data_IF_854479727070
#
_entry.id   IF_854479727070
#
_cell.length_a   1.000
_cell.length_b   1.000
_cell.length_c   1.000
_cell.angle_alpha   90.00
_cell.angle_beta   90.00
_cell.angle_gamma   90.00
#
_symmetry.space_group_name_H-M   'P 1'
#
loop_
_entity.id
_entity.type
_entity.pdbx_description
1 polymer ?
#
# COMPACT_ATOMS: atom_id res chain seq x y z
N UNK A 1 6.74 -31.86 10.03
CA UNK A 1 5.68 -32.06 9.41
C UNK A 1 4.27 -32.27 10.81
N UNK A 2 4.61 -33.37 11.64
CA UNK A 2 3.54 -33.75 12.77
C UNK A 2 3.30 -32.60 13.61
N UNK A 3 4.59 -31.34 14.08
CA UNK A 3 4.11 -30.77 14.80
C UNK A 3 3.61 -29.83 14.12
N UNK A 4 3.63 -29.06 12.59
CA UNK A 4 3.33 -28.25 11.96
C UNK A 4 1.54 -28.61 11.84
N UNK A 5 1.10 -29.62 11.95
CA UNK A 5 -0.37 -29.90 11.59
C UNK A 5 -1.26 -30.17 12.72
N UNK A 6 -0.15 -30.42 14.06
CA UNK A 6 -1.08 -29.87 15.34
C UNK A 6 -0.80 -28.42 15.75
N UNK A 7 -0.09 -27.24 14.95
CA UNK A 7 -0.43 -25.79 15.13
C UNK A 7 -1.39 -25.48 14.38
N UNK A 8 -1.36 -25.93 13.07
CA UNK A 8 -2.51 -25.29 12.22
C UNK A 8 -4.38 -26.32 12.48
N UNK A 9 -4.29 -27.06 13.58
CA UNK A 9 -5.16 -27.41 14.14
C UNK A 9 -5.92 -26.90 14.94
N UNK A 10 -4.75 -26.10 16.12
CA UNK A 10 -4.64 -25.27 16.88
C UNK A 10 -5.01 -24.00 16.41
N UNK A 11 -5.07 -23.87 15.10
CA UNK A 11 -5.18 -22.32 14.04
C UNK A 11 -3.85 -21.23 14.74
N UNK A 12 -2.91 -21.77 14.86
CA UNK A 12 -1.64 -21.19 14.74
C UNK A 12 -1.03 -21.27 13.33
N UNK A 13 -0.65 -19.95 12.80
CA UNK A 13 0.36 -19.94 11.76
C UNK A 13 1.10 -18.92 11.19
N UNK A 14 1.63 -18.80 10.43
CA UNK A 14 2.32 -17.82 9.89
C UNK A 14 1.95 -16.84 8.82
N UNK A 15 2.00 -15.82 8.71
CA UNK A 15 2.00 -14.83 7.44
C UNK A 15 2.57 -13.84 6.94
N UNK A 16 3.12 -13.70 5.48
CA UNK A 16 4.12 -13.17 5.01
C UNK A 16 3.17 -12.15 4.58
N UNK A 17 3.63 -10.60 4.66
CA UNK A 17 3.10 -9.72 4.01
C UNK A 17 4.26 -9.34 2.97
N UNK A 18 4.22 -9.08 1.91
CA UNK A 18 5.43 -8.80 1.15
C UNK A 18 4.49 -7.69 0.35
N UNK A 19 4.77 -6.36 0.69
CA UNK A 19 4.73 -4.98 -0.35
C UNK A 19 5.58 -4.47 -1.22
N UNK A 20 5.33 -4.31 -2.30
CA UNK A 20 6.52 -3.89 -3.66
C UNK A 20 6.29 -2.56 -4.39
N UNK A 21 6.83 -1.58 -3.76
CA UNK A 21 6.37 -0.37 -4.04
C UNK A 21 7.66 -0.02 -5.54
N UNK A 22 7.55 1.29 -5.70
CA UNK A 22 8.66 1.82 -6.75
C UNK A 22 9.88 1.93 -5.75
N UNK A 23 10.23 2.47 -4.77
CA UNK A 23 11.41 2.71 -3.87
C UNK A 23 11.86 1.47 -2.90
N UNK A 24 11.33 0.32 -2.72
CA UNK A 24 11.52 -0.58 -2.14
C UNK A 24 11.05 -1.86 -1.71
N UNK A 25 11.46 -3.26 -1.41
CA UNK A 25 10.01 -3.94 -1.50
C UNK A 25 10.12 -3.95 0.28
N UNK A 26 8.54 -4.20 0.67
CA UNK A 26 8.50 -4.53 2.55
C UNK A 26 8.58 -5.94 2.33
N UNK A 27 8.64 -6.09 3.86
CA UNK A 27 8.27 -7.57 4.16
C UNK A 27 8.26 -7.40 5.69
N UNK A 28 6.92 -8.36 6.19
CA UNK A 28 6.28 -8.58 6.89
C UNK A 28 6.24 -9.60 7.72
N UNK A 29 6.65 -10.44 8.51
CA UNK A 29 6.06 -11.87 8.99
C UNK A 29 5.41 -11.71 10.43
N UNK A 30 3.82 -12.41 10.49
CA UNK A 30 3.19 -12.24 11.55
C UNK A 30 3.05 -13.96 12.05
N UNK A 31 2.75 -13.89 13.40
CA UNK A 31 2.45 -15.17 13.87
C UNK A 31 1.34 -14.71 14.37
N UNK A 32 0.33 -15.72 14.12
CA UNK A 32 -1.17 -15.73 14.93
C UNK A 32 -1.33 -17.22 15.74
N UNK A 33 -1.95 -16.76 17.06
CA UNK A 33 -1.90 -17.55 17.66
C UNK A 33 -3.13 -18.38 18.05
N UNK A 34 -3.03 -19.48 18.56
CA UNK A 34 -4.49 -20.08 18.93
C UNK A 34 -5.86 -19.10 19.56
N UNK A 35 -5.42 -18.10 19.88
CA UNK A 35 -6.28 -16.93 21.03
C UNK A 35 -6.71 -15.59 20.02
N UNK A 36 -5.86 -15.80 18.98
CA UNK A 36 -6.24 -14.61 17.84
C UNK A 36 -5.60 -13.87 18.54
N UNK A 37 -4.43 -14.09 18.96
CA UNK A 37 -2.97 -12.31 19.47
C UNK A 37 -2.56 -13.00 17.87
N UNK A 38 -1.57 -11.86 17.55
CA UNK A 38 -0.63 -11.32 16.26
C UNK A 38 0.17 -10.54 16.75
N UNK A 39 1.31 -11.20 16.65
CA UNK A 39 2.74 -10.73 17.00
C UNK A 39 3.63 -11.15 15.69
N UNK A 40 4.20 -9.70 15.33
CA UNK A 40 5.18 -9.53 14.39
C UNK A 40 6.60 -10.39 14.35
N UNK A 41 6.61 -11.20 14.32
CA UNK A 41 8.25 -11.90 13.84
C UNK A 41 9.69 -11.52 12.93
N UNK A 42 9.10 -11.24 12.12
CA UNK A 42 10.26 -10.49 11.33
C UNK A 42 9.92 -9.43 10.38
N UNK A 43 10.55 -8.58 10.71
CA UNK A 43 10.09 -7.37 9.22
C UNK A 43 11.70 -6.85 8.14
N UNK A 44 11.24 -6.70 7.59
CA UNK A 44 12.84 -6.47 6.55
C UNK A 44 12.08 -5.63 4.92
N UNK A 45 13.52 -4.55 5.01
CA UNK A 45 13.12 -3.78 3.45
C UNK A 45 14.37 -3.75 2.51
N UNK A 46 14.22 -4.30 1.42
CA UNK A 46 15.24 -4.40 -0.17
C UNK A 46 15.16 -3.32 -0.82
N UNK A 47 15.82 -2.47 -1.20
CA UNK A 47 15.55 -1.13 -2.56
C UNK A 47 15.25 -2.22 -3.50
N UNK A 48 13.95 -1.17 -4.76
CA UNK A 48 13.94 -1.69 -5.78
C UNK A 48 14.50 -0.94 -6.68
N UNK A 49 15.07 -2.08 -7.73
CA UNK A 49 16.07 -1.12 -8.94
C UNK A 49 15.48 -0.36 -9.34
N UNK A 50 16.54 0.55 -9.55
CA UNK A 50 15.58 1.96 -10.94
C UNK A 50 15.30 1.16 -12.46
N UNK A 51 13.87 1.47 -12.51
CA UNK A 51 12.59 1.13 -13.85
C UNK A 51 12.59 -0.46 -13.60
N UNK A 52 12.84 -1.16 -12.57
CA UNK A 52 12.49 -2.44 -12.62
C UNK A 52 10.95 -2.21 -12.77
N UNK A 53 10.17 -0.94 -12.19
CA UNK A 53 8.81 -1.04 -11.84
C UNK A 53 8.51 0.25 -12.54
N UNK A 54 7.64 -0.18 -14.22
CA UNK A 54 7.15 1.58 -14.71
C UNK A 54 5.57 1.51 -14.33
N UNK A 55 4.82 2.10 -14.09
CA UNK A 55 3.55 2.56 -13.77
C UNK A 55 2.47 1.24 -13.45
N UNK A 56 3.37 0.49 -11.84
CA UNK A 56 2.99 -0.60 -11.17
C UNK A 56 3.01 -1.87 -12.33
N UNK A 57 3.71 -2.06 -13.36
CA UNK A 57 4.11 -3.24 -14.05
C UNK A 57 5.51 -3.49 -13.78
N UNK A 58 5.83 -4.57 -13.88
CA UNK A 58 7.05 -5.45 -13.63
C UNK A 58 7.91 -5.13 -14.93
N UNK A 59 9.16 -4.37 -15.44
CA UNK A 59 9.23 -4.37 -17.12
C UNK A 59 10.22 -5.53 -17.35
N UNK A 60 9.73 -6.17 -18.46
CA UNK A 60 10.60 -7.29 -19.02
C UNK A 60 10.93 -6.61 -20.33
N UNK A 61 11.75 -7.52 -20.96
CA UNK A 61 13.07 -7.38 -22.45
C UNK A 61 11.94 -8.53 -22.82
N UNK A 62 11.60 -7.67 -24.09
CA UNK A 62 11.35 -8.75 -25.29
C UNK A 62 12.41 -8.84 -26.26
N UNK A 63 13.12 -10.27 -26.57
CA UNK A 63 13.89 -9.96 -27.08
C UNK A 63 15.55 -10.46 -26.56
N UNK A 64 16.27 -10.43 -27.37
CA UNK A 64 17.99 -10.79 -26.56
C UNK A 64 18.32 -9.81 -26.21
N UNK A 65 18.72 -9.77 -24.69
CA UNK A 65 19.26 -8.73 -23.96
C UNK A 65 20.67 -8.01 -24.89
N UNK A 66 21.08 -6.77 -24.77
CA UNK A 66 22.18 -6.33 -25.17
C UNK A 66 23.68 -6.83 -24.04
N UNK A 67 24.07 -6.72 -24.59
CA UNK A 67 25.41 -6.48 -24.34
C UNK A 67 26.19 -5.85 -23.43
N UNK A 68 26.30 -5.78 -22.35
CA UNK A 68 27.07 -4.07 -21.83
C UNK A 68 28.49 -4.29 -22.28
N UNK A 69 29.37 -3.62 -21.38
CA UNK A 69 30.90 -3.12 -22.07
C UNK A 69 31.65 -3.94 -21.42
N UNK A 70 31.25 -4.74 -20.21
CA UNK A 70 31.47 -5.82 -19.47
C UNK A 70 31.68 -6.81 -20.05
N UNK A 71 30.99 -7.69 -20.77
CA UNK A 71 30.51 -8.56 -21.70
C UNK A 71 29.69 -9.23 -21.16
N UNK A 72 28.98 -8.58 -19.99
CA UNK A 72 27.20 -9.26 -19.50
C UNK A 72 26.25 -9.07 -20.01
N UNK A 73 25.69 -10.18 -20.27
CA UNK A 73 23.75 -9.29 -21.02
C UNK A 73 23.41 -8.40 -19.81
N UNK A 74 22.85 -7.74 -20.11
CA UNK A 74 22.32 -6.44 -19.01
C UNK A 74 20.91 -7.39 -18.92
N UNK A 75 20.43 -7.34 -17.60
CA UNK A 75 19.54 -7.75 -16.67
C UNK A 75 18.46 -6.92 -16.79
N UNK A 76 16.99 -7.00 -17.46
CA UNK A 76 15.81 -7.10 -17.31
C UNK A 76 15.11 -6.37 -15.93
N UNK A 77 14.23 -5.33 -15.59
CA UNK A 77 13.49 -5.06 -14.39
C UNK A 77 12.93 -6.42 -13.57
N UNK A 78 12.65 -7.61 -14.45
CA UNK A 78 12.06 -8.53 -13.59
C UNK A 78 13.29 -9.52 -13.05
N UNK A 79 14.35 -10.04 -14.10
CA UNK A 79 15.77 -10.09 -13.00
C UNK A 79 16.20 -9.45 -12.18
N UNK A 80 16.32 -8.20 -12.42
CA UNK A 80 16.78 -7.24 -11.15
C UNK A 80 15.87 -7.26 -9.58
N UNK A 81 14.82 -7.28 -9.99
CA UNK A 81 13.71 -7.07 -9.02
C UNK A 81 13.59 -8.42 -8.24
N UNK A 82 13.33 -9.91 -8.76
CA UNK A 82 13.80 -11.02 -8.49
C UNK A 82 15.20 -11.54 -7.81
N UNK A 83 15.86 -10.77 -8.91
CA UNK A 83 17.53 -10.90 -7.32
C UNK A 83 17.40 -10.20 -5.95
N UNK A 84 16.88 -9.22 -5.93
CA UNK A 84 16.23 -8.34 -4.86
C UNK A 84 15.20 -8.64 -3.84
N UNK A 85 14.14 -9.57 -4.71
CA UNK A 85 13.48 -10.13 -3.91
C UNK A 85 14.05 -11.39 -3.20
N UNK A 86 14.79 -12.23 -4.17
CA UNK A 86 15.19 -13.43 -3.40
C UNK A 86 16.64 -12.96 -2.23
N UNK A 87 17.26 -11.90 -2.55
CA UNK A 87 18.11 -11.47 -1.41
C UNK A 87 17.58 -11.25 -0.38
N UNK A 88 16.49 -10.69 -0.13
CA UNK A 88 15.45 -10.24 1.08
C UNK A 88 15.25 -11.45 1.68
N UNK A 89 14.95 -12.48 0.98
CA UNK A 89 14.73 -13.82 1.54
C UNK A 89 15.28 -14.92 1.79
N UNK A 90 16.98 -14.50 1.69
CA UNK A 90 17.57 -15.20 2.14
C UNK A 90 18.16 -14.97 3.12
N UNK A 91 17.30 -13.71 3.87
CA UNK A 91 17.52 -13.14 5.62
C UNK A 91 17.17 -13.61 6.15
N UNK A 92 16.26 -14.11 5.60
CA UNK A 92 14.55 -14.98 6.83
C UNK A 92 14.56 -16.42 6.79
N UNK A 93 13.70 -16.88 8.25
CA UNK A 93 14.05 -18.15 8.21
C UNK A 93 12.67 -19.10 7.12
N UNK A 94 12.78 -19.86 6.29
CA UNK A 94 11.42 -20.12 5.77
C UNK A 94 10.85 -21.62 6.18
N UNK A 95 9.57 -21.69 6.69
CA UNK A 95 8.88 -22.57 6.92
C UNK A 95 8.20 -22.73 5.25
N UNK A 96 7.72 -24.02 5.23
CA UNK A 96 7.78 -24.43 3.71
C UNK A 96 5.87 -24.38 3.71
N UNK A 97 5.14 -23.78 4.73
CA UNK A 97 3.53 -23.65 5.21
C UNK A 97 2.96 -22.68 4.95
N UNK A 98 3.80 -21.35 5.35
CA UNK A 98 3.43 -19.93 5.55
C UNK A 98 3.17 -19.04 4.37
N UNK A 99 1.78 -18.91 4.97
CA UNK A 99 1.06 -17.86 3.85
C UNK A 99 1.27 -16.32 3.25
N UNK A 100 2.01 -16.51 2.01
CA UNK A 100 2.00 -15.33 1.34
C UNK A 100 0.92 -14.17 0.89
N UNK A 101 0.86 -13.59 1.66
CA UNK A 101 -0.09 -12.25 1.00
C UNK A 101 0.81 -11.01 0.39
N UNK A 102 0.33 -10.60 -1.01
CA UNK A 102 1.53 -9.85 -1.20
C UNK A 102 0.12 -8.27 -2.07
N UNK A 103 0.85 -7.51 -2.08
CA UNK A 103 0.38 -6.12 -2.87
C UNK A 103 0.43 -6.67 -4.57
N UNK A 104 -0.97 -5.67 -4.79
CA UNK A 104 -0.57 -5.60 -6.35
C UNK A 104 -1.13 -4.12 -6.16
N UNK A 105 0.15 -3.39 -7.05
CA UNK A 105 0.24 -1.85 -7.04
C UNK A 105 -1.07 -1.27 -7.93
N UNK A 106 -2.25 -0.25 -6.74
CA UNK A 106 -2.92 0.46 -7.22
C UNK A 106 -2.93 1.35 -8.38
N UNK A 107 -2.26 0.87 -9.78
CA UNK A 107 -2.03 2.33 -10.76
C UNK A 107 -3.29 3.08 -10.84
N UNK A 108 -2.92 4.40 -10.77
CA UNK A 108 -4.37 5.30 -11.75
C UNK A 108 -3.45 4.93 -13.16
N UNK A 109 -4.50 4.51 -13.97
CA UNK A 109 -4.56 4.36 -15.19
C UNK A 109 -5.01 2.90 -16.32
N UNK A 110 -5.29 3.32 -17.42
CA UNK A 110 -5.75 2.32 -17.92
C UNK A 110 -5.42 0.54 -17.60
N UNK A 111 -3.95 0.27 -17.25
CA UNK A 111 -3.45 -1.07 -16.80
C UNK A 111 -3.56 -1.19 -15.45
N UNK A 112 -3.90 -0.45 -14.73
CA UNK A 112 -4.20 -0.67 -13.17
C UNK A 112 -5.17 -1.69 -12.67
N UNK A 113 -4.86 -1.48 -11.59
CA UNK A 113 -6.49 -2.36 -10.38
C UNK A 113 -7.43 -1.17 -10.57
N UNK A 114 -8.96 -1.45 -10.37
CA UNK A 114 -9.49 -0.46 -10.44
C UNK A 114 -10.79 -0.78 -8.91
N UNK A 115 -11.13 -0.39 -8.33
CA UNK A 115 -11.99 -0.32 -7.41
C UNK A 115 -13.36 0.48 -7.09
N UNK A 116 -13.90 0.18 -7.14
CA UNK A 116 -15.45 0.64 -7.08
C UNK A 116 -16.86 0.58 -5.92
N UNK A 117 -17.84 0.91 -5.66
CA UNK A 117 -18.79 0.24 -5.12
C UNK A 117 -20.17 0.76 -5.93
N UNK A 118 -20.90 -0.46 -5.78
CA UNK A 118 -22.15 -0.76 -6.49
C UNK A 118 -23.28 -1.02 -5.37
N UNK A 119 -24.15 -0.65 -6.18
CA UNK A 119 -25.56 -1.40 -5.54
C UNK A 119 -26.30 -2.14 -6.59
N UNK A 120 -26.89 -3.17 -6.18
CA UNK A 120 -27.75 -3.60 -6.97
C UNK A 120 -28.61 -4.35 -6.28
N UNK A 121 -29.92 -5.22 -7.49
CA UNK A 121 -30.95 -5.55 -6.79
C UNK A 121 -31.03 -6.50 -6.88
N UNK A 122 -30.98 -7.87 -5.50
CA UNK A 122 -30.90 -8.98 -5.70
C UNK A 122 -32.35 -9.78 -5.09
N UNK A 123 -32.98 -10.57 -6.04
CA UNK A 123 -34.89 -11.18 -6.14
C UNK A 123 -33.89 -11.95 -4.75
N UNK A 124 -35.38 -12.64 -4.24
CA UNK A 124 -35.20 -13.43 -2.69
C UNK A 124 -34.57 -14.80 -3.69
N UNK A 125 -34.74 -15.03 -4.86
CA UNK A 125 -34.52 -16.68 -5.36
C UNK A 125 -33.03 -15.80 -6.63
N UNK A 126 -32.76 -15.10 -6.53
CA UNK A 126 -31.21 -14.81 -7.47
C UNK A 126 -29.93 -15.00 -6.89
N UNK A 127 -28.96 -15.68 -7.79
CA UNK A 127 -28.29 -15.72 -7.77
C UNK A 127 -26.92 -14.48 -7.46
N UNK A 128 -26.50 -14.30 -6.02
CA UNK A 128 -26.30 -12.84 -6.01
C UNK A 128 -25.21 -12.54 -6.61
N UNK A 129 -24.33 -13.41 -6.33
CA UNK A 129 -22.72 -13.78 -6.92
C UNK A 129 -22.90 -13.31 -8.31
N UNK A 130 -23.99 -14.02 -8.91
CA UNK A 130 -23.58 -13.66 -10.62
C UNK A 130 -24.74 -12.42 -10.80
N UNK A 131 -25.23 -11.83 -10.01
CA UNK A 131 -25.94 -10.27 -10.11
C UNK A 131 -25.06 -8.91 -10.01
N UNK A 132 -23.77 -9.61 -8.60
CA UNK A 132 -22.96 -8.28 -8.69
C UNK A 132 -21.71 -8.18 -9.82
N UNK A 133 -21.73 -9.69 -9.76
CA UNK A 133 -20.17 -9.50 -10.92
C UNK A 133 -21.42 -9.08 -12.70
N UNK A 134 -21.74 -9.88 -12.86
CA UNK A 134 -22.26 -9.13 -14.45
C UNK A 134 -22.59 -7.50 -13.97
N UNK A 135 -22.99 -6.96 -12.87
CA UNK A 135 -23.02 -5.66 -12.82
C UNK A 135 -22.18 -4.92 -12.38
N UNK A 136 -20.84 -5.32 -12.40
CA UNK A 136 -19.87 -4.74 -12.13
C UNK A 136 -18.91 -4.69 -13.78
N UNK A 137 -19.42 -5.92 -14.25
CA UNK A 137 -18.91 -6.30 -15.93
C UNK A 137 -19.40 -5.22 -16.97
N UNK A 138 -20.98 -4.85 -16.36
CA UNK A 138 -21.85 -3.87 -17.10
C UNK A 138 -21.22 -2.43 -17.26
N UNK A 139 -20.21 -2.46 -16.33
CA UNK A 139 -19.97 -0.68 -16.56
C UNK A 139 -18.40 -0.64 -16.58
N UNK A 140 -18.26 0.46 -17.41
CA UNK A 140 -16.86 0.96 -17.81
C UNK A 140 -16.17 1.85 -15.98
N UNK A 141 -14.61 1.38 -16.09
CA UNK A 141 -13.98 0.41 -17.13
C UNK A 141 -14.26 -1.04 -16.57
N UNK A 142 -14.87 -1.74 -16.26
CA UNK A 142 -15.06 -2.85 -15.50
C UNK A 142 -15.54 -4.06 -16.73
N UNK A 143 -16.04 -3.29 -18.04
CA UNK A 143 -16.27 -4.07 -18.86
C UNK A 143 -15.39 -4.62 -20.35
N UNK A 144 -13.96 -4.61 -19.76
CA UNK A 144 -13.24 -5.30 -20.16
C UNK A 144 -13.02 -6.61 -20.20
N UNK A 145 -13.28 -7.38 -20.96
CA UNK A 145 -13.09 -8.96 -20.88
C UNK A 145 -11.99 -9.83 -20.37
N UNK A 146 -11.27 -9.06 -20.53
CA UNK A 146 -9.70 -9.39 -19.84
C UNK A 146 -9.51 -9.14 -18.62
N UNK A 147 -10.15 -8.28 -17.43
CA UNK A 147 -10.55 -8.13 -16.09
C UNK A 147 -10.51 -9.34 -15.54
N UNK A 148 -10.06 -9.78 -14.26
CA UNK A 148 -10.66 -10.34 -13.06
C UNK A 148 -11.23 -9.55 -12.49
N UNK A 149 -12.36 -9.83 -11.98
CA UNK A 149 -13.43 -9.22 -10.99
C UNK A 149 -14.18 -9.87 -9.50
N UNK A 150 -13.59 -9.22 -8.92
CA UNK A 150 -13.36 -9.64 -7.00
C UNK A 150 -14.18 -8.60 -6.65
N UNK A 151 -15.09 -9.49 -5.47
CA UNK A 151 -15.96 -7.94 -4.64
C UNK A 151 -16.24 -8.72 -3.34
N UNK A 152 -16.59 -7.89 -2.41
CA UNK A 152 -17.09 -8.09 -1.21
C UNK A 152 -18.38 -7.08 -0.69
N UNK A 153 -18.99 -8.38 -0.26
CA UNK A 153 -20.50 -7.18 0.65
C UNK A 153 -20.23 -6.48 1.77
N UNK A 154 -20.90 -5.21 1.18
CA UNK A 154 -20.66 -4.29 2.31
C UNK A 154 -21.85 -4.58 3.03
N UNK A 155 -22.79 -4.39 2.60
CA UNK A 155 -24.30 -4.04 3.63
C UNK A 155 -25.33 -4.87 2.39
N UNK A 156 -26.36 -5.37 2.97
CA UNK A 156 -27.42 -5.60 2.82
C UNK A 156 -28.93 -5.17 3.33
N UNK A 157 -29.59 -4.30 2.77
CA UNK A 157 -31.11 -3.75 3.11
C UNK A 157 -32.12 -4.18 2.36
N UNK A 158 -32.90 -5.64 2.72
CA UNK A 158 -33.96 -6.30 2.02
C UNK A 158 -33.58 -6.83 0.76
N UNK A 159 -33.79 -6.74 -0.60
CA UNK A 159 -33.33 -7.19 -1.83
C UNK A 159 -32.14 -5.98 -2.28
N UNK A 160 -32.22 -5.07 -1.93
CA UNK A 160 -30.57 -4.43 -2.14
C UNK A 160 -29.07 -4.62 -1.42
N UNK A 161 -28.30 -4.99 -2.22
CA UNK A 161 -26.68 -5.25 -2.02
C UNK A 161 -26.01 -4.19 -2.40
N UNK A 162 -25.24 -3.90 -1.02
CA UNK A 162 -24.08 -2.60 -1.66
C UNK A 162 -23.01 -3.81 -1.68
N UNK A 163 -21.51 -3.40 -2.43
CA UNK A 163 -20.78 -4.52 -2.88
C UNK A 163 -19.62 -3.37 -2.83
N UNK A 164 -18.11 -3.69 -2.53
CA UNK A 164 -17.34 -3.27 -3.60
C UNK A 164 -16.58 -3.80 -3.81
N UNK A 165 -16.21 -3.24 -5.29
CA UNK A 165 -16.02 -4.40 -6.51
C UNK A 165 -14.31 -3.70 -6.90
N UNK A 166 -13.36 -5.03 -6.82
CA UNK A 166 -11.97 -4.68 -7.24
C UNK A 166 -11.85 -5.91 -8.58
N UNK A 167 -11.22 -4.72 -9.92
CA UNK A 167 -11.08 -5.71 -10.79
C UNK A 167 -9.31 -4.88 -11.28
N UNK A 168 -8.37 -5.99 -12.28
CA UNK A 168 -7.47 -6.25 -12.29
C UNK A 168 -7.41 -7.43 -13.74
N UNK A 169 -6.39 -6.54 -14.69
CA UNK A 169 -6.04 -7.04 -15.89
C UNK A 169 -5.84 -8.75 -14.98
N UNK A 170 -5.62 -9.70 -16.30
CA UNK A 170 -4.84 -10.80 -15.95
C UNK A 170 -3.90 -10.55 -16.12
N UNK A 171 -2.89 -10.26 -17.27
CA UNK A 171 -1.88 -9.95 -17.48
C UNK A 171 -0.88 -9.57 -16.50
N UNK A 172 -1.27 -8.50 -15.67
CA UNK A 172 -1.27 -7.91 -14.58
C UNK A 172 -0.82 -8.75 -13.54
N UNK A 173 -1.99 -9.24 -13.26
CA UNK A 173 -2.06 -10.29 -11.80
C UNK A 173 -1.57 -11.73 -12.31
N UNK A 174 -1.35 -12.41 -13.90
CA UNK A 174 0.02 -13.39 -13.99
C UNK A 174 1.28 -12.99 -13.78
N UNK A 175 1.67 -11.45 -14.38
CA UNK A 175 3.03 -11.34 -14.12
C UNK A 175 3.48 -10.93 -12.41
N UNK A 176 2.51 -10.96 -11.70
CA UNK A 176 2.85 -10.59 -10.77
C UNK A 176 2.54 -11.58 -9.48
N UNK A 177 2.07 -12.77 -9.77
CA UNK A 177 1.72 -13.84 -9.63
C UNK A 177 3.15 -15.30 -9.68
N UNK A 178 3.24 -14.73 -10.74
CA UNK A 178 4.57 -15.50 -11.53
C UNK A 178 5.85 -15.03 -10.38
N UNK A 179 6.13 -13.41 -10.28
CA UNK A 179 6.93 -12.82 -9.29
C UNK A 179 6.93 -13.18 -8.15
N UNK A 180 5.88 -13.78 -7.46
CA UNK A 180 5.59 -14.28 -6.38
C UNK A 180 5.42 -15.60 -5.92
N UNK A 181 5.84 -16.45 -7.08
CA UNK A 181 6.50 -18.05 -7.03
C UNK A 181 7.78 -18.26 -7.00
N UNK A 182 7.58 -17.64 -5.28
CA UNK A 182 8.86 -18.11 -4.48
C UNK A 182 8.90 -19.71 -3.74
N UNK A 183 9.85 -20.11 -4.15
CA UNK A 183 10.09 -21.65 -3.78
C UNK A 183 10.26 -21.54 -2.26
N UNK A 184 8.78 -22.85 -1.70
CA UNK A 184 9.04 -22.93 -0.81
C UNK A 184 7.50 -22.14 -0.43
N UNK A 185 7.16 -20.98 -0.65
CA UNK A 185 6.27 -19.87 0.07
C UNK A 185 4.91 -20.25 -0.63
N UNK A 186 3.52 -20.36 -0.90
CA UNK A 186 2.56 -20.46 -1.03
C UNK A 186 1.82 -18.95 -1.17
N UNK A 187 1.56 -18.44 -2.45
CA UNK A 187 1.22 -17.18 -2.61
C UNK A 187 -0.66 -17.40 -2.09
N UNK A 188 -0.87 -17.12 -1.26
CA UNK A 188 -2.53 -17.52 -1.00
C UNK A 188 -3.33 -16.28 -1.59
N UNK A 189 -2.80 -14.75 -1.61
CA UNK A 189 -3.46 -13.93 -1.74
C UNK A 189 -2.50 -13.00 -2.47
N UNK A 190 -3.34 -11.76 -3.87
CA UNK A 190 -2.90 -10.53 -3.86
C UNK A 190 -3.51 -9.86 -3.47
N UNK A 191 -3.47 -8.59 -2.92
CA UNK A 191 -4.45 -7.36 -2.18
C UNK A 191 -3.86 -6.47 -3.35
N UNK A 192 -5.04 -5.19 -2.69
CA UNK A 192 -4.59 -4.06 -3.57
C UNK A 192 -3.58 -3.28 -2.24
N UNK A 193 -2.93 -2.43 -2.62
CA UNK A 193 -1.72 -1.92 -1.87
C UNK A 193 -2.19 -1.13 -0.77
N UNK A 194 -3.43 -0.02 -1.08
CA UNK A 194 -3.84 0.72 -0.13
C UNK A 194 -4.92 -0.08 0.86
N UNK A 195 -5.37 -1.43 1.01
CA UNK A 195 -5.79 -1.95 1.31
C UNK A 195 -5.35 -2.61 2.32
N UNK A 196 -3.70 -2.97 1.80
CA UNK A 196 -3.02 -3.30 3.00
C UNK A 196 -2.64 -1.95 4.24
N UNK A 197 -2.42 -0.90 3.53
CA UNK A 197 -2.67 0.16 4.53
C UNK A 197 -3.73 0.10 5.78
N UNK A 198 -4.94 0.46 4.86
CA UNK A 198 -6.30 0.12 5.36
C UNK A 198 -6.40 -0.82 6.42
N UNK A 199 -5.91 -2.26 6.37
CA UNK A 199 -6.15 -3.24 7.36
C UNK A 199 -5.15 -3.10 8.55
N UNK A 200 -3.99 -2.62 8.02
CA UNK A 200 -2.92 -1.79 9.21
C UNK A 200 -3.74 -1.08 10.28
N UNK A 201 -4.41 -0.01 9.80
CA UNK A 201 -4.92 0.63 10.96
C UNK A 201 -5.86 0.31 11.43
N UNK A 202 -7.00 -0.71 10.24
CA UNK A 202 -8.31 -1.19 11.06
C UNK A 202 -7.82 -1.98 12.39
N UNK A 203 -6.60 -3.37 11.64
CA UNK A 203 -6.23 -4.07 13.20
C UNK A 203 -5.25 -3.56 14.17
N UNK A 204 -4.98 -2.15 14.50
CA UNK A 204 -4.38 -2.32 15.14
C UNK A 204 -4.89 -0.79 15.67
N UNK A 205 -6.33 0.31 15.72
CA UNK A 205 -6.44 1.27 15.84
C UNK A 205 -7.70 0.50 17.74
N UNK A 206 -7.43 1.75 18.30
CA UNK A 206 -8.72 1.46 19.36
C UNK A 206 -9.77 1.84 19.07
N UNK A 207 -10.73 0.97 20.26
CA UNK A 207 -12.26 0.94 19.87
C UNK A 207 -13.11 2.25 19.72
N UNK A 208 -12.43 2.87 20.05
CA UNK A 208 -12.65 4.58 19.87
C UNK A 208 -12.14 5.35 18.54
N UNK A 209 -10.76 4.93 17.87
CA UNK A 209 -10.55 5.15 17.04
C UNK A 209 -10.78 4.71 15.00
N UNK A 210 -12.14 2.88 15.99
CA UNK A 210 -12.58 2.66 15.24
C UNK A 210 -14.22 2.94 14.28
N UNK A 211 -14.75 4.64 15.71
CA UNK A 211 -15.80 4.81 15.53
C UNK A 211 -15.50 6.32 14.62
N UNK A 212 -14.65 6.33 14.03
CA UNK A 212 -14.34 7.43 14.13
C UNK A 212 -14.25 7.44 12.35
N UNK A 213 -14.54 8.21 11.65
CA UNK A 213 -14.55 8.59 9.94
C UNK A 213 -12.99 9.20 9.59
N UNK A 214 -12.44 8.19 9.26
CA UNK A 214 -11.12 8.85 8.40
C UNK A 214 -10.58 8.47 7.18
N UNK A 215 -9.91 9.95 6.71
CA UNK A 215 -9.27 9.50 5.62
C UNK A 215 -7.86 8.97 5.71
N UNK A 216 -7.01 7.95 4.87
CA UNK A 216 -5.90 7.44 5.01
C UNK A 216 -5.16 7.54 3.48
N UNK A 217 -4.10 8.43 4.14
CA UNK A 217 -3.65 8.98 2.64
C UNK A 217 -2.20 8.08 2.32
N UNK A 218 -1.92 7.32 1.09
CA UNK A 218 -1.02 6.30 1.03
C UNK A 218 -0.25 7.26 -0.01
N UNK A 219 1.01 8.08 0.21
CA UNK A 219 2.19 8.75 -0.30
C UNK A 219 3.15 8.19 -0.25
N UNK A 220 3.24 7.67 -1.56
CA UNK A 220 4.28 6.60 -2.07
C UNK A 220 5.61 7.28 -3.37
N UNK A 221 6.45 6.66 -3.60
CA UNK A 221 7.41 7.45 -4.34
C UNK A 221 7.29 7.66 -5.92
N UNK A 222 6.47 6.93 -6.23
CA UNK A 222 5.71 7.28 -7.74
C UNK A 222 4.44 7.76 -7.46
N UNK A 223 3.55 7.24 -6.69
CA UNK A 223 2.10 7.16 -6.29
C UNK A 223 1.39 7.76 -4.91
N UNK A 224 0.27 8.24 -5.26
CA UNK A 224 -0.55 8.90 -3.98
C UNK A 224 -2.01 7.81 -4.23
N UNK A 225 -2.41 7.50 -2.94
CA UNK A 225 -4.27 7.21 -3.31
C UNK A 225 -4.68 7.07 -1.75
N UNK A 226 -5.96 7.36 -1.68
CA UNK A 226 -6.84 8.07 -0.54
C UNK A 226 -7.61 6.78 -0.07
N UNK A 227 -8.09 6.54 0.79
CA UNK A 227 -9.15 5.30 1.47
C UNK A 227 -9.90 5.69 2.48
N UNK A 228 -10.73 6.08 2.31
CA UNK A 228 -11.96 6.40 3.15
C UNK A 228 -13.01 5.35 4.24
N UNK A 229 -12.31 5.45 5.49
CA UNK A 229 -12.96 3.92 6.68
C UNK A 229 -14.14 5.20 7.05
N UNK A 230 -15.20 4.84 7.61
CA UNK A 230 -16.21 5.01 8.63
C UNK A 230 -16.58 3.53 9.54
N UNK A 231 -16.35 3.82 10.62
CA UNK A 231 -16.91 2.98 11.59
C UNK A 231 -16.18 2.10 11.42
N UNK A 232 -14.83 1.76 11.28
CA UNK A 232 -13.95 0.94 10.88
C UNK A 232 -14.15 -0.06 9.68
N UNK A 233 -14.86 0.68 8.74
CA UNK A 233 -15.47 0.04 7.76
C UNK A 233 -14.57 0.66 6.65
N UNK A 234 -14.31 -0.18 5.48
CA UNK A 234 -14.00 0.55 4.05
C UNK A 234 -15.29 1.34 3.30
N UNK A 235 -14.99 2.25 3.23
CA UNK A 235 -16.01 2.86 2.36
C UNK A 235 -15.69 3.33 1.07
N UNK A 236 -14.89 3.84 0.60
CA UNK A 236 -14.38 4.25 -1.31
C UNK A 236 -12.60 4.33 -0.86
N UNK A 237 -12.15 4.57 -1.71
CA UNK A 237 -10.69 4.82 -2.22
C UNK A 237 -10.50 5.34 -3.68
N UNK A 238 -9.89 5.98 -4.03
CA UNK A 238 -9.20 6.67 -5.11
C UNK A 238 -7.61 6.74 -4.95
N UNK A 239 -7.20 6.12 -6.26
CA UNK A 239 -5.64 6.54 -6.56
C UNK A 239 -5.53 7.63 -7.62
N UNK A 240 -5.10 8.52 -7.03
CA UNK A 240 -4.34 9.83 -7.20
C UNK A 240 -3.47 10.19 -8.52
N UNK A 241 -3.71 10.68 -9.99
CA UNK A 241 -2.68 10.98 -10.87
C UNK A 241 -1.52 12.08 -10.46
N UNK A 242 -1.36 12.18 -9.25
CA UNK A 242 -0.01 13.00 -8.99
C UNK A 242 -0.13 13.34 -7.04
N UNK A 243 0.70 13.94 -6.53
CA UNK A 243 1.08 14.25 -5.35
C UNK A 243 1.94 13.19 -4.32
N UNK A 244 2.71 12.36 -5.43
CA UNK A 244 3.89 11.24 -4.87
C UNK A 244 5.57 12.25 -5.12
N UNK A 245 6.03 10.93 -4.05
CA UNK A 245 7.35 11.70 -3.05
C UNK A 245 8.18 12.37 -4.67
N UNK A 246 8.22 11.82 -5.64
CA UNK A 246 9.23 11.96 -7.05
C UNK A 246 8.73 13.74 -7.31
N UNK A 247 7.50 13.86 -7.18
CA UNK A 247 6.81 14.88 -7.66
C UNK A 247 7.25 16.03 -6.59
N UNK A 248 7.21 15.91 -5.64
CA UNK A 248 7.45 17.06 -4.52
C UNK A 248 9.14 17.06 -5.08
N UNK A 249 9.99 16.05 -4.97
CA UNK A 249 11.61 16.13 -5.33
C UNK A 249 11.48 17.21 -6.41
N UNK A 250 10.84 16.94 -7.60
CA UNK A 250 10.96 17.64 -8.47
C UNK A 250 11.00 19.02 -8.24
N UNK A 251 9.81 19.47 -8.23
CA UNK A 251 9.41 20.39 -7.96
C UNK A 251 10.53 21.15 -6.92
N UNK A 252 10.78 20.92 -5.69
CA UNK A 252 11.92 21.05 -4.72
C UNK A 252 13.37 21.31 -5.25
N UNK A 253 13.50 20.06 -6.08
CA UNK A 253 14.57 20.39 -6.77
C UNK A 253 15.18 21.56 -7.96
N UNK A 254 13.62 21.78 -8.79
CA UNK A 254 13.54 22.94 -9.02
C UNK A 254 13.93 24.26 -8.58
N UNK A 255 13.12 24.46 -7.84
CA UNK A 255 13.24 25.65 -7.01
C UNK A 255 14.22 26.07 -6.23
N UNK A 256 15.07 24.87 -5.48
CA UNK A 256 16.46 25.31 -4.87
C UNK A 256 17.80 24.76 -6.08
N UNK A 257 17.52 24.36 -7.58
CA UNK A 257 18.73 23.99 -8.15
C UNK A 257 19.40 23.04 -7.78
N UNK A 258 19.10 21.82 -7.00
CA UNK A 258 19.53 20.66 -6.16
C UNK A 258 18.71 19.60 -7.21
N UNK A 259 19.68 18.59 -6.84
CA UNK A 259 19.52 17.18 -7.45
C UNK A 259 18.50 16.73 -6.54
N UNK A 260 18.17 14.91 -7.46
CA UNK A 260 17.00 14.11 -6.68
C UNK A 260 17.94 13.84 -5.13
N UNK A 261 18.86 13.24 -5.60
CA UNK A 261 19.78 13.04 -4.47
C UNK A 261 19.71 13.54 -3.29
N UNK A 262 20.09 15.00 -3.42
CA UNK A 262 20.03 15.87 -2.20
C UNK A 262 18.62 16.19 -2.16
N UNK A 263 17.84 16.05 -2.62
CA UNK A 263 16.23 16.16 -1.99
C UNK A 263 15.91 14.87 -0.83
N UNK A 264 16.18 13.77 -1.19
CA UNK A 264 15.94 12.53 -0.73
C UNK A 264 17.14 12.79 0.52
N UNK A 265 17.70 13.26 0.34
CA UNK A 265 18.98 13.23 2.00
C UNK A 265 18.15 14.64 2.89
N UNK A 266 17.74 15.64 2.50
CA UNK A 266 17.04 16.25 3.46
C UNK A 266 15.20 15.48 4.34
N UNK A 267 14.99 14.93 2.87
CA UNK A 267 13.56 14.03 3.94
C UNK A 267 14.15 12.83 4.50
N UNK A 268 15.21 12.39 4.76
CA UNK A 268 15.63 11.31 5.16
C UNK A 268 16.64 12.09 6.70
N UNK A 269 17.09 12.84 6.30
CA UNK A 269 17.51 13.46 7.54
C UNK A 269 16.59 14.41 8.16
N UNK A 270 15.87 15.08 7.94
CA UNK A 270 15.39 16.08 8.14
C UNK A 270 15.46 17.59 8.40
N UNK A 271 16.99 17.50 7.84
CA UNK A 271 18.20 18.70 7.93
C UNK A 271 17.66 19.74 7.11
N UNK A 272 17.49 20.81 6.93
CA UNK A 272 17.21 21.42 6.21
C UNK A 272 18.71 22.81 5.22
N UNK A 273 19.49 22.90 6.53
CA UNK A 273 20.45 23.44 6.97
C UNK A 273 21.39 22.87 5.38
N UNK A 274 21.10 21.24 5.29
CA UNK A 274 22.10 20.50 4.56
C UNK A 274 22.38 21.52 2.65
N UNK A 275 21.67 22.25 2.56
CA UNK A 275 21.11 23.42 1.31
C UNK A 275 22.62 24.55 1.16
N UNK A 276 23.33 24.00 0.30
CA UNK A 276 24.70 25.06 0.74
C UNK A 276 23.78 26.69 -0.19
N UNK A 277 24.18 27.34 0.52
CA UNK A 277 23.38 28.85 -0.12
C UNK A 277 22.05 29.47 -0.01
N UNK A 278 21.61 28.30 0.41
CA UNK A 278 20.00 28.89 1.38
C UNK A 278 20.14 28.68 2.82
N UNK A 279 19.22 29.86 3.21
CA UNK A 279 18.84 29.71 4.61
C UNK A 279 17.94 28.77 5.17
N UNK A 280 18.06 27.77 6.15
CA UNK A 280 16.60 27.16 6.47
C UNK A 280 15.33 27.40 5.97
N UNK A 281 15.16 28.81 6.66
CA UNK A 281 13.87 29.42 5.79
C UNK A 281 13.46 29.15 4.08
N UNK A 282 14.28 29.43 3.67
CA UNK A 282 14.38 29.11 2.64
C UNK A 282 13.74 28.35 1.76
N UNK A 283 14.49 27.17 2.78
CA UNK A 283 14.33 25.82 2.01
C UNK A 283 12.88 24.99 2.52
N UNK A 284 12.07 25.90 4.22
CA UNK A 284 11.18 25.58 4.40
C UNK A 284 10.26 25.94 3.38
N UNK A 285 10.19 27.29 3.03
CA UNK A 285 9.54 27.72 1.92
C UNK A 285 9.32 26.98 0.63
N UNK A 286 10.87 26.44 0.14
CA UNK A 286 10.59 25.75 -1.11
C UNK A 286 9.99 24.66 -0.57
N UNK A 287 9.82 24.01 0.46
CA UNK A 287 9.48 22.70 0.71
C UNK A 287 7.46 23.17 0.74
N UNK A 288 7.39 23.79 1.18
CA UNK A 288 5.77 24.30 1.43
C UNK A 288 5.02 24.79 -0.33
N UNK A 289 5.83 24.84 -0.54
CA UNK A 289 5.51 25.09 -2.23
C UNK A 289 5.43 24.27 -3.29
N UNK A 290 6.32 22.98 -2.63
CA UNK A 290 6.23 21.62 -3.39
C UNK A 290 4.99 21.16 -2.80
N UNK A 291 4.65 21.14 -1.51
CA UNK A 291 3.26 20.30 -1.11
C UNK A 291 2.15 20.84 -1.34
N UNK A 292 2.23 22.20 -2.03
CA UNK A 292 0.53 22.89 -2.73
C UNK A 292 0.28 21.53 -3.37
N UNK A 293 0.98 20.94 -4.91
CA UNK A 293 0.78 19.63 -5.75
C UNK A 293 0.09 18.53 -4.82
N UNK A 294 0.74 18.13 -3.76
CA UNK A 294 -0.02 17.29 -2.75
C UNK A 294 -1.13 17.73 -2.37
N UNK A 295 -1.38 18.94 -1.62
CA UNK A 295 -2.58 19.47 -1.13
C UNK A 295 -3.84 19.66 -2.33
N UNK A 296 -3.24 19.94 -3.77
CA UNK A 296 -4.66 19.52 -4.65
C UNK A 296 -5.27 18.05 -4.54
N UNK A 297 -4.25 17.29 -4.68
CA UNK A 297 -4.49 15.97 -4.72
C UNK A 297 -5.38 15.81 -3.33
N UNK A 298 -5.31 16.22 -1.97
CA UNK A 298 -5.93 15.72 -1.05
C UNK A 298 -7.05 16.28 -1.32
N UNK A 299 -7.27 17.61 -1.58
CA UNK A 299 -8.83 17.98 -1.52
C UNK A 299 -9.41 17.80 -2.38
N UNK A 300 -8.91 16.93 -4.08
CA UNK A 300 -10.18 16.43 -4.95
C UNK A 300 -10.26 15.17 -4.44
N UNK A 301 -9.55 14.29 -3.74
CA UNK A 301 -9.77 13.05 -2.67
C UNK A 301 -11.17 13.63 -1.56
N UNK A 302 -10.63 14.46 -1.03
CA UNK A 302 -11.81 14.53 -0.12
C UNK A 302 -13.10 15.13 -0.72
N UNK A 303 -12.89 16.18 -1.89
CA UNK A 303 -14.18 16.00 -2.35
C UNK A 303 -14.85 15.22 -3.29
N UNK A 304 -14.32 14.06 -3.94
CA UNK A 304 -14.99 12.70 -4.11
C UNK A 304 -15.13 12.21 -3.42
N UNK A 305 -15.20 12.10 -1.86
CA UNK A 305 -15.67 11.11 -0.74
C UNK A 305 -16.70 12.01 -0.43
N UNK A 306 -17.35 13.15 0.13
CA UNK A 306 -17.90 14.31 0.02
C UNK A 306 -19.15 14.16 -0.82
N UNK A 307 -19.10 14.26 -2.02
CA UNK A 307 -19.69 13.75 -3.08
C UNK A 307 -21.18 12.24 -3.24
N UNK A 308 -19.99 11.57 -1.83
CA UNK A 308 -20.94 10.36 -1.69
C UNK A 308 -22.07 10.47 -1.13
N UNK A 309 -23.32 9.94 -1.17
CA UNK A 309 -24.93 10.17 -0.52
C UNK A 309 -24.79 9.86 0.79
N UNK A 310 -23.57 8.84 1.20
CA UNK A 310 -23.37 8.60 2.96
C UNK A 310 -22.19 8.44 3.19
N UNK A 311 -21.76 9.83 2.43
CA UNK A 311 -20.09 9.97 3.46
C UNK A 311 -20.95 10.80 4.98
N UNK A 312 -19.97 10.23 5.75
CA UNK A 312 -20.11 11.22 7.04
C UNK A 312 -19.10 12.54 6.87
N UNK A 313 -19.13 13.28 7.92
CA UNK A 313 -18.51 14.37 8.21
C UNK A 313 -16.76 13.78 8.73
N UNK A 314 -15.41 14.01 8.13
CA UNK A 314 -14.02 13.38 8.39
C UNK A 314 -13.45 13.89 9.82
N UNK A 315 -13.58 13.10 10.38
CA UNK A 315 -12.55 13.63 11.98
C UNK A 315 -10.91 13.47 11.64
N UNK A 316 -10.45 12.66 10.48
CA UNK A 316 -9.23 12.87 11.09
C UNK A 316 -8.61 12.54 9.66
N UNK A 317 -7.39 12.76 8.93
CA UNK A 317 -6.20 12.70 8.20
C UNK A 317 -5.83 11.43 8.64
N UNK A 318 -5.32 10.21 7.97
CA UNK A 318 -4.04 9.69 8.30
C UNK A 318 -3.33 9.62 7.27
N UNK A 319 -1.87 9.92 7.21
CA UNK A 319 -0.60 9.65 6.45
C UNK A 319 0.02 8.45 6.79
N UNK A 320 0.29 7.51 5.68
CA UNK A 320 1.44 6.53 5.53
C UNK A 320 2.18 6.68 4.18
N UNK A 321 2.78 5.31 4.34
CA UNK A 321 3.64 4.84 2.87
C UNK A 321 5.01 5.96 3.43
N UNK A 322 6.18 6.29 2.51
CA UNK A 322 7.15 6.82 2.73
C UNK A 322 7.02 8.53 2.74
N UNK A 323 6.11 9.02 2.38
CA UNK A 323 6.04 10.12 2.41
C UNK A 323 5.22 10.74 3.38
N UNK A 324 5.22 10.27 4.48
CA UNK A 324 4.40 10.65 5.85
C UNK A 324 5.49 10.93 6.46
N UNK A 325 6.94 10.85 6.26
CA UNK A 325 7.64 11.20 6.75
C UNK A 325 8.48 12.30 6.84
N UNK A 326 7.97 13.00 5.56
CA UNK A 326 8.39 14.27 5.11
C UNK A 326 8.32 15.32 6.11
N UNK A 327 9.28 15.36 6.40
CA UNK A 327 8.98 16.86 7.97
C UNK A 327 7.94 18.06 7.30
N UNK A 328 7.07 18.51 8.06
CA UNK A 328 6.38 19.90 7.79
C UNK A 328 5.02 19.17 6.73
N UNK A 329 5.04 18.03 6.04
CA UNK A 329 4.00 17.46 5.72
C UNK A 329 2.35 17.73 6.10
N UNK A 330 2.63 17.24 7.08
CA UNK A 330 1.77 16.53 7.89
C UNK A 330 0.73 17.70 8.61
N UNK A 331 1.81 18.56 9.07
CA UNK A 331 1.78 20.21 9.83
C UNK A 331 0.80 21.04 8.45
N UNK A 332 1.63 21.12 7.57
CA UNK A 332 0.74 21.32 6.26
C UNK A 332 -0.52 20.96 5.85
N UNK A 333 -0.80 20.03 5.73
CA UNK A 333 -2.01 19.24 5.31
C UNK A 333 -2.92 19.12 6.18
N UNK A 334 -2.82 19.53 7.67
CA UNK A 334 -3.67 19.79 9.04
C UNK A 334 -4.06 21.03 8.57
N UNK A 335 -3.09 21.88 8.22
CA UNK A 335 -3.68 23.89 8.49
C UNK A 335 -4.44 24.08 7.30
N UNK A 336 -4.15 23.17 5.88
CA UNK A 336 -4.63 23.48 4.75
C UNK A 336 -6.16 22.87 4.61
N UNK A 337 -6.22 21.50 5.37
CA UNK A 337 -7.69 21.10 5.33
C UNK A 337 -8.42 21.26 6.48
N UNK A 338 -7.76 21.98 7.45
CA UNK A 338 -8.93 22.19 8.79
C UNK A 338 -9.51 20.95 9.48
N UNK A 339 -8.42 20.00 9.43
CA UNK A 339 -9.01 18.78 9.70
C UNK A 339 -7.09 18.18 10.67
N UNK A 340 -8.00 17.36 11.47
CA UNK A 340 -6.90 16.64 12.33
C UNK A 340 -6.11 15.71 11.50
N UNK A 341 -4.67 15.68 11.59
CA UNK A 341 -3.80 14.94 10.80
C UNK A 341 -2.67 14.15 11.47
N UNK A 342 -2.54 13.17 11.42
CA UNK A 342 -1.61 12.29 11.85
C UNK A 342 -0.92 11.14 11.00
N UNK A 343 -0.36 10.05 11.43
CA UNK A 343 0.42 9.03 10.48
C UNK A 343 0.08 8.07 11.11
N UNK A 344 -0.19 6.73 10.28
CA UNK A 344 -0.19 5.59 10.28
C UNK A 344 1.09 4.79 11.25
N UNK A 345 0.39 4.80 12.18
CA UNK A 345 1.75 3.75 13.16
C UNK A 345 1.52 2.43 14.07
N UNK A 346 1.29 1.40 13.10
CA UNK A 346 0.92 0.39 13.62
C UNK A 346 1.59 -0.53 14.38
N UNK A 347 2.65 -0.36 14.61
CA UNK A 347 3.77 -0.66 14.99
C UNK A 347 4.10 -0.15 16.49
N UNK A 348 3.25 0.94 17.28
CA UNK A 348 3.13 1.29 18.17
C UNK A 348 1.66 0.02 18.94
N UNK A 349 1.17 -0.40 18.22
CA UNK A 349 -0.26 -1.04 19.17
C UNK A 349 -0.03 -2.70 18.63
N UNK A 350 0.85 -2.76 17.41
CA UNK A 350 1.04 -4.36 17.49
C UNK A 350 2.10 -4.97 18.48
N UNK A 351 2.04 -6.24 19.17
CA UNK A 351 2.98 -6.37 20.06
C UNK A 351 4.38 -7.46 18.62
N UNK A 352 5.18 -7.07 19.11
CA UNK A 352 6.44 -7.00 18.28
C UNK A 352 7.46 -7.89 19.31
N UNK A 353 7.91 -8.93 18.45
CA UNK A 353 9.12 -9.56 19.48
C UNK A 353 10.25 -8.97 19.82
N UNK A 354 10.97 -9.32 20.83
CA UNK A 354 12.06 -8.44 21.01
C UNK A 354 12.72 -8.58 19.93
N UNK A 355 13.12 -9.49 18.94
CA UNK A 355 14.20 -9.94 18.40
C UNK A 355 14.25 -8.54 17.12
N UNK A 356 12.76 -8.33 16.75
CA UNK A 356 12.47 -7.65 15.76
C UNK A 356 12.54 -6.44 15.97
N UNK A 357 12.07 -5.61 16.92
CA UNK A 357 12.53 -4.34 17.31
C UNK A 357 13.48 -3.70 18.63
N UNK A 358 14.43 -4.64 18.92
CA UNK A 358 15.09 -4.15 19.66
C UNK A 358 15.04 -3.10 20.95
N UNK A 359 16.10 -2.86 21.01
CA UNK A 359 15.68 -2.35 22.60
C UNK A 359 14.81 -0.52 22.14
N UNK A 360 15.28 0.08 20.95
CA UNK A 360 14.48 1.00 20.92
C UNK A 360 13.12 1.00 20.15
N UNK A 361 13.17 0.23 19.92
CA UNK A 361 11.62 -0.20 18.89
C UNK A 361 11.36 0.31 17.68
N UNK A 362 10.36 0.07 16.94
CA UNK A 362 10.12 0.64 15.20
C UNK A 362 9.99 2.03 15.19
N UNK A 363 11.06 2.45 14.85
CA UNK A 363 10.83 3.92 14.59
C UNK A 363 9.72 4.24 13.64
N UNK A 364 9.27 5.45 13.68
CA UNK A 364 7.90 5.87 13.53
C UNK A 364 8.06 5.95 11.61
N UNK A 365 9.70 6.40 10.86
CA UNK A 365 9.49 6.64 9.61
C UNK A 365 9.31 4.61 8.95
N UNK A 366 10.23 3.84 10.22
CA UNK A 366 9.85 2.39 9.47
C UNK A 366 8.69 1.87 9.81
N UNK A 367 7.61 2.20 10.51
CA UNK A 367 6.27 2.13 11.33
C UNK A 367 5.23 2.70 9.40
N UNK A 368 5.72 3.78 9.12
CA UNK A 368 5.07 4.51 7.83
C UNK A 368 5.07 3.33 6.85
N UNK A 369 6.83 3.10 6.71
CA UNK A 369 6.80 2.15 5.51
C UNK A 369 6.65 1.06 5.22
N UNK A 370 6.62 0.56 6.64
CA UNK A 370 6.33 -1.30 6.70
C UNK A 370 4.59 -1.51 6.81
N UNK A 371 3.66 -0.58 7.15
CA UNK A 371 2.46 -0.61 7.30
C UNK A 371 1.96 -1.23 6.29
N UNK A 372 1.54 -1.10 5.30
CA UNK A 372 1.12 -1.58 4.34
C UNK A 372 1.38 -3.66 4.23
N UNK A 373 2.62 -3.62 4.10
CA UNK A 373 3.28 -4.94 4.63
C UNK A 373 2.46 -5.67 5.49
N UNK A 374 2.60 -4.98 7.08
CA UNK A 374 1.93 -4.96 7.84
C UNK A 374 0.30 -5.89 7.83
N UNK A 375 -0.27 -4.61 7.42
CA UNK A 375 -1.39 -5.17 6.97
C UNK A 375 -2.29 -6.50 6.17
N UNK A 376 -1.15 -6.94 4.73
CA UNK A 376 -1.12 -8.10 4.43
C UNK A 376 -0.84 -9.14 4.94
N UNK A 377 -0.15 -9.01 6.26
CA UNK A 377 -0.12 -10.17 6.92
C UNK A 377 -0.71 -10.74 8.00
N UNK A 378 -1.59 -9.57 8.43
CA UNK A 378 -2.63 -9.12 9.16
C UNK A 378 -4.10 -9.64 8.43
N UNK A 379 -3.84 -9.86 7.61
CA UNK A 379 -5.19 -10.40 6.40
C UNK A 379 -5.81 -12.10 7.22
N UNK A 380 -7.74 -11.72 7.34
CA UNK A 380 -7.83 -13.21 7.81
C UNK A 380 -8.14 -13.99 6.25
N UNK A 381 -7.96 -15.24 6.46
CA UNK A 381 -8.06 -16.05 5.45
C UNK A 381 -9.58 -16.84 5.94
N UNK A 382 -10.52 -16.91 6.04
CA UNK A 382 -11.60 -18.05 6.44
C UNK A 382 -11.40 -19.33 5.80
#
# INVERSE_FOLDING_TARGET
MALDLLARIRGERETIGIDVGHYSIKYVKVYHNSRGGKVVVEIDTEPVPEGAIINGEIQRREGDAPTGPDGKKEKDGYELLSEALTKMMMRHTRDTNTDLVASVNCGAGAGGVLVDRISVKVPKNGNESAIILQTAQSRPPFDDQDNVIDYEIESRDGEEVKANVVAAKNVLLDSWAQFFTIKGLKLSAMDVDIFGLLNAYTATASEEDLKQTVAVINIGEKKMSIGFIQQGKFHSMRAMTGGSIDMIIAKLGATLGIDAEKCHEIFEKGDLGIVDGYAEAEVEEAMKLAFEDIMGQVEFGLRYYSSSEDSQPLDKILLGGGGASIKGLREFIAERSGIETDTVNPFRYVECDASVVGESGVSLALSNILAPALGLAMRKFD
#
